data_IF_563532369113
#
_entry.id   IF_563532369113
#
_cell.length_a   1.000
_cell.length_b   1.000
_cell.length_c   1.000
_cell.angle_alpha   90.00
_cell.angle_beta   90.00
_cell.angle_gamma   90.00
#
_symmetry.space_group_name_H-M   'P 1'
#
loop_
_entity.id
_entity.type
_entity.pdbx_description
1 polymer ?
#
# COMPACT_ATOMS: atom_id res chain seq x y z
N UNK A 1 -6.43 14.87 -13.46
CA UNK A 1 -7.29 13.66 -13.96
C UNK A 1 -6.91 12.35 -13.25
N UNK A 2 -7.65 11.70 -12.57
CA UNK A 2 -7.36 10.64 -11.64
C UNK A 2 -7.04 9.36 -13.12
N UNK A 3 -5.93 8.83 -13.09
CA UNK A 3 -5.84 7.84 -14.01
C UNK A 3 -7.07 6.42 -13.78
N UNK A 4 -7.70 5.42 -14.73
CA UNK A 4 -8.28 4.25 -14.44
C UNK A 4 -7.65 3.23 -13.12
N UNK A 5 -6.37 3.44 -13.57
CA UNK A 5 -5.44 2.65 -12.26
C UNK A 5 -5.55 3.45 -10.96
N UNK A 6 -5.37 4.64 -11.32
CA UNK A 6 -5.28 5.02 -9.43
C UNK A 6 -6.52 4.47 -8.92
N UNK A 7 -8.10 4.71 -9.42
CA UNK A 7 -8.87 4.49 -9.21
C UNK A 7 -9.19 2.93 -8.48
N UNK A 8 -8.52 2.43 -9.40
CA UNK A 8 -8.22 0.76 -8.90
C UNK A 8 -7.81 0.78 -7.63
N UNK A 9 -6.38 1.18 -7.78
CA UNK A 9 -5.73 1.21 -6.14
C UNK A 9 -6.47 2.30 -5.25
N UNK A 10 -7.30 2.83 -5.26
CA UNK A 10 -7.92 3.34 -4.29
C UNK A 10 -9.24 2.91 -3.61
N UNK A 11 -9.67 1.89 -4.50
CA UNK A 11 -10.72 0.69 -4.02
C UNK A 11 -9.74 -0.79 -2.71
N UNK A 12 -8.79 -0.68 -3.85
CA UNK A 12 -8.09 -1.84 -3.07
C UNK A 12 -7.50 -1.11 -1.33
N UNK A 13 -7.18 0.43 -1.54
CA UNK A 13 -6.78 0.86 -0.21
C UNK A 13 -8.12 1.31 0.64
N UNK A 14 -9.01 0.97 0.32
CA UNK A 14 -10.08 0.91 1.10
C UNK A 14 -10.61 -0.44 1.74
N UNK A 15 -10.15 -1.54 0.88
CA UNK A 15 -10.62 -2.63 0.90
C UNK A 15 -9.52 -3.72 1.93
N UNK A 16 -8.10 -2.27 2.26
CA UNK A 16 -7.14 -2.50 3.10
C UNK A 16 -7.65 -1.98 4.49
N UNK A 17 -8.22 -1.18 4.64
CA UNK A 17 -9.18 -0.62 5.99
C UNK A 17 -9.88 -1.61 6.73
N UNK A 18 -10.53 -2.69 5.68
CA UNK A 18 -11.47 -3.59 6.54
C UNK A 18 -11.02 -4.90 6.72
N UNK A 19 -11.51 -5.22 7.83
CA UNK A 19 -10.74 -6.46 8.42
C UNK A 19 -11.21 -7.89 7.99
N UNK A 20 -10.05 -8.15 7.36
CA UNK A 20 -10.65 -9.34 6.40
C UNK A 20 -9.63 -10.12 5.84
N UNK A 21 -10.09 -11.50 5.03
CA UNK A 21 -8.57 -12.09 5.18
C UNK A 21 -8.13 -11.19 3.58
N UNK A 22 -6.76 -11.36 3.42
CA UNK A 22 -6.36 -10.98 2.02
C UNK A 22 -7.02 -11.95 0.62
N UNK A 23 -7.26 -13.11 0.83
CA UNK A 23 -8.25 -13.81 -0.20
C UNK A 23 -9.79 -13.18 -0.51
N UNK A 24 -10.34 -12.83 0.83
CA UNK A 24 -11.55 -12.25 0.75
C UNK A 24 -11.49 -11.01 0.47
N UNK A 25 -10.81 -9.71 0.26
CA UNK A 25 -10.63 -8.47 -0.10
C UNK A 25 -10.20 -8.91 -1.48
N UNK A 26 -9.48 -9.86 -1.90
CA UNK A 26 -9.09 -9.98 -3.50
C UNK A 26 -10.50 -10.49 -4.06
N UNK A 27 -11.27 -11.14 -3.67
CA UNK A 27 -12.28 -11.48 -3.99
C UNK A 27 -13.36 -10.58 -4.56
N UNK A 28 -13.39 -9.19 -3.40
CA UNK A 28 -14.82 -9.01 -3.58
C UNK A 28 -13.90 -7.46 -4.58
N UNK A 29 -12.86 -7.60 -4.86
CA UNK A 29 -12.16 -6.75 -5.80
C UNK A 29 -12.00 -6.91 -7.17
N UNK A 30 -11.96 -8.72 -7.26
CA UNK A 30 -12.03 -9.12 -8.36
C UNK A 30 -13.70 -9.06 -8.69
N UNK A 31 -14.70 -8.60 -8.15
CA UNK A 31 -15.98 -8.75 -8.28
C UNK A 31 -15.74 -7.74 -9.39
N UNK A 32 -15.90 -6.66 -8.27
CA UNK A 32 -15.47 -5.21 -8.92
C UNK A 32 -15.04 -4.73 -9.99
N UNK A 33 -13.59 -5.26 -10.62
CA UNK A 33 -12.94 -4.89 -11.66
C UNK A 33 -13.35 -6.08 -12.51
N UNK A 34 -13.86 -7.58 -12.72
CA UNK A 34 -14.64 -8.46 -13.57
C UNK A 34 -15.83 -7.44 -14.18
N UNK A 35 -16.64 -6.61 -13.50
CA UNK A 35 -17.81 -6.18 -14.07
C UNK A 35 -17.49 -4.71 -15.35
N UNK A 36 -15.73 -4.45 -14.85
CA UNK A 36 -15.50 -3.20 -15.49
C UNK A 36 -14.15 -2.78 -16.26
N UNK A 37 -13.63 -4.89 -16.61
CA UNK A 37 -12.37 -5.09 -17.25
C UNK A 37 -13.00 -5.82 -18.03
N UNK A 38 -11.82 -5.92 -19.14
CA UNK A 38 -11.66 -6.67 -20.36
C UNK A 38 -10.21 -7.41 -20.20
N UNK A 39 -10.25 -8.66 -20.89
CA UNK A 39 -8.80 -8.92 -20.49
C UNK A 39 -7.80 -8.38 -20.98
N UNK A 40 -7.58 -7.69 -22.10
CA UNK A 40 -6.70 -6.91 -23.00
C UNK A 40 -6.12 -5.42 -21.94
N UNK A 41 -7.52 -4.99 -21.41
CA UNK A 41 -7.36 -3.76 -20.28
C UNK A 41 -6.75 -4.56 -18.80
N UNK A 42 -6.81 -5.69 -18.56
CA UNK A 42 -5.84 -6.12 -17.04
C UNK A 42 -4.90 -6.37 -17.52
N UNK A 43 -4.30 -6.91 -18.40
CA UNK A 43 -3.37 -7.22 -19.35
C UNK A 43 -2.19 -5.91 -19.37
N UNK A 44 -2.78 -4.84 -20.24
CA UNK A 44 -2.24 -3.18 -20.15
C UNK A 44 -2.25 -2.87 -18.64
N UNK A 45 -3.23 -2.56 -17.73
CA UNK A 45 -3.14 -1.81 -16.75
C UNK A 45 -2.15 -3.04 -15.51
N UNK A 46 -2.24 -4.10 -15.76
CA UNK A 46 -0.83 -5.07 -15.19
C UNK A 46 -0.13 -4.35 -15.45
N UNK A 47 0.69 -4.02 -16.81
CA UNK A 47 1.96 -4.01 -17.30
C UNK A 47 2.40 -1.97 -16.54
N UNK A 48 1.51 -1.84 -16.61
CA UNK A 48 1.30 -0.23 -15.81
C UNK A 48 1.85 0.08 -14.12
N UNK A 49 0.92 -0.67 -13.88
CA UNK A 49 1.32 -1.46 -12.49
C UNK A 49 2.61 -1.81 -11.81
N UNK A 50 3.18 -3.09 -12.21
CA UNK A 50 4.57 -3.57 -12.43
C UNK A 50 5.73 -2.79 -12.69
N UNK A 51 5.24 -1.40 -13.55
CA UNK A 51 5.86 -0.48 -14.22
C UNK A 51 6.38 0.87 -12.72
N UNK A 52 5.12 0.68 -12.31
CA UNK A 52 5.08 2.18 -11.45
C UNK A 52 5.00 1.19 -9.75
N UNK A 53 5.34 0.01 -9.85
CA UNK A 53 5.58 -0.69 -8.57
C UNK A 53 7.42 -0.50 -8.26
N UNK A 54 7.50 0.29 -7.17
CA UNK A 54 9.48 0.54 -6.74
C UNK A 54 9.71 -1.17 -6.55
N UNK A 55 11.14 -1.36 -7.16
CA UNK A 55 12.10 -2.35 -7.20
C UNK A 55 12.76 -1.90 -6.15
N UNK A 56 13.49 -3.09 -5.57
CA UNK A 56 14.54 -3.91 -4.52
C UNK A 56 14.38 -3.71 -3.69
N UNK A 57 15.08 -3.91 -2.52
CA UNK A 57 15.51 -4.21 -0.84
C UNK A 57 14.84 -3.45 -0.34
N UNK A 58 14.36 -2.18 -0.44
CA UNK A 58 13.58 -0.86 0.61
C UNK A 58 12.45 -0.87 0.24
N UNK A 59 12.02 -1.29 -1.08
CA UNK A 59 10.37 -1.11 -1.11
C UNK A 59 9.60 -2.58 -0.52
N UNK A 60 10.37 -3.58 -0.64
CA UNK A 60 9.67 -4.65 -0.03
C UNK A 60 9.89 -4.49 1.38
N UNK A 61 10.74 -4.25 2.03
CA UNK A 61 11.05 -3.39 3.48
C UNK A 61 10.11 -3.20 3.79
N UNK A 62 9.84 -2.09 3.43
CA UNK A 62 8.64 -1.27 3.52
C UNK A 62 7.72 -1.59 3.92
N UNK A 63 7.10 -2.39 2.55
CA UNK A 63 5.84 -3.25 2.35
C UNK A 63 5.90 -4.21 3.32
N UNK A 64 6.80 -4.72 3.62
CA UNK A 64 6.81 -6.42 4.33
C UNK A 64 6.44 -5.69 5.83
N UNK A 65 7.19 -4.34 6.50
CA UNK A 65 7.14 -4.72 7.72
C UNK A 65 7.06 -2.85 7.72
N UNK A 66 5.71 -2.55 7.13
CA UNK A 66 5.57 -0.54 7.45
C UNK A 66 5.63 -0.19 8.71
N UNK A 67 5.09 -1.11 10.12
CA UNK A 67 5.20 -1.15 10.98
C UNK A 67 6.59 -0.40 11.36
N UNK A 68 7.55 -1.72 11.94
CA UNK A 68 8.75 -2.15 11.93
C UNK A 68 9.82 -0.33 11.50
N UNK A 69 9.32 -0.44 10.28
CA UNK A 69 10.39 1.03 9.35
C UNK A 69 9.77 2.31 9.94
N UNK A 70 8.41 2.48 10.50
CA UNK A 70 7.98 3.63 10.78
C UNK A 70 8.12 3.88 12.48
N UNK A 71 8.49 2.94 12.98
CA UNK A 71 9.00 2.71 14.85
C UNK A 71 9.86 3.12 14.68
N UNK A 72 11.31 3.22 14.54
CA UNK A 72 12.11 4.00 14.73
C UNK A 72 12.07 6.36 14.55
N UNK A 73 10.96 6.16 13.61
CA UNK A 73 10.97 7.97 13.86
C UNK A 73 9.53 8.24 15.07
N UNK A 74 8.94 6.99 14.51
CA UNK A 74 7.94 7.10 16.03
C UNK A 74 9.00 7.50 17.72
N UNK A 75 9.67 6.78 17.42
CA UNK A 75 10.71 6.74 18.59
C UNK A 75 11.61 7.99 18.71
N UNK A 76 12.20 8.96 17.58
CA UNK A 76 12.35 10.09 17.40
C UNK A 76 11.61 10.60 17.87
N UNK A 77 10.15 11.34 17.63
CA UNK A 77 9.44 12.33 17.53
C UNK A 77 8.94 11.92 18.98
N UNK A 78 8.74 11.14 19.72
CA UNK A 78 8.48 10.86 21.47
C UNK A 78 9.44 11.08 21.92
N UNK A 79 10.71 10.39 21.64
CA UNK A 79 11.77 10.91 22.69
C UNK A 79 12.61 12.71 22.93
N UNK A 80 11.71 13.19 21.13
CA UNK A 80 12.81 14.69 21.36
C UNK A 80 11.34 15.49 21.62
N UNK A 81 10.29 15.36 21.40
CA UNK A 81 9.74 15.95 22.60
C UNK A 81 9.37 15.69 23.82
N UNK A 82 9.62 14.37 24.47
CA UNK A 82 10.35 14.00 26.00
C UNK A 82 11.14 15.50 26.40
N UNK A 83 12.46 15.03 25.47
CA UNK A 83 13.46 16.18 26.11
C UNK A 83 13.35 17.13 25.68
N UNK A 84 12.75 17.84 24.51
CA UNK A 84 12.35 19.57 24.43
C UNK A 84 11.34 19.83 25.76
N UNK A 85 10.39 19.20 25.84
CA UNK A 85 9.85 19.11 27.51
C UNK A 85 10.47 19.39 28.60
N UNK A 86 11.48 18.52 29.12
CA UNK A 86 11.57 18.06 30.17
C UNK A 86 13.25 18.86 30.17
N UNK A 87 13.60 19.29 29.31
CA UNK A 87 14.98 19.96 29.23
C UNK A 87 14.97 21.56 29.16
N UNK A 88 13.61 22.02 28.81
CA UNK A 88 13.61 22.82 28.04
C UNK A 88 14.44 23.63 26.68
N UNK A 89 14.75 22.55 26.12
CA UNK A 89 15.84 23.09 25.16
C UNK A 89 14.45 23.09 23.70
N UNK A 90 14.65 24.44 23.06
CA UNK A 90 14.05 24.37 22.12
C UNK A 90 13.82 23.86 21.11
N UNK A 91 15.87 23.25 20.70
CA UNK A 91 16.02 22.69 19.43
C UNK A 91 16.21 21.42 19.18
N UNK A 92 15.20 20.40 20.52
CA UNK A 92 15.22 19.11 20.25
C UNK A 92 13.56 19.09 20.07
N UNK A 93 12.91 20.14 19.84
CA UNK A 93 11.76 19.86 19.03
C UNK A 93 11.76 20.24 17.05
N UNK A 94 12.86 20.31 16.49
CA UNK A 94 13.54 20.24 15.41
C UNK A 94 13.72 18.82 15.05
N UNK A 95 13.56 18.11 16.40
CA UNK A 95 13.61 16.34 16.02
C UNK A 95 11.74 15.70 15.82
N UNK A 96 11.26 15.76 16.59
CA UNK A 96 9.69 15.80 16.47
C UNK A 96 8.86 16.52 15.27
N UNK A 97 9.55 17.52 15.11
CA UNK A 97 9.19 18.33 13.67
C UNK A 97 9.68 17.41 12.28
N UNK A 98 10.65 16.85 12.27
CA UNK A 98 11.23 16.18 11.14
C UNK A 98 10.84 14.70 11.59
N UNK A 99 10.52 14.31 12.33
CA UNK A 99 10.54 12.54 12.72
C UNK A 99 9.16 12.20 12.54
N UNK A 100 7.98 13.43 13.08
CA UNK A 100 6.87 12.66 12.95
C UNK A 100 6.21 12.72 11.19
N UNK A 101 6.53 13.94 10.20
CA UNK A 101 6.44 13.52 9.11
C UNK A 101 6.97 12.37 8.18
N UNK A 102 8.01 12.24 8.41
CA UNK A 102 9.18 10.89 8.17
C UNK A 102 8.09 9.66 8.36
N UNK A 103 8.12 9.53 9.88
CA UNK A 103 6.81 8.39 9.96
C UNK A 103 5.85 8.39 9.28
N UNK A 104 4.97 9.46 9.13
CA UNK A 104 3.43 9.32 8.79
C UNK A 104 3.64 9.44 6.91
N UNK A 105 4.77 9.68 6.13
CA UNK A 105 5.01 9.49 5.14
C UNK A 105 5.46 7.83 4.79
N UNK A 106 6.34 7.59 5.72
CA UNK A 106 6.48 5.73 5.35
C UNK A 106 5.63 4.84 5.76
N UNK A 107 4.52 5.22 6.16
CA UNK A 107 3.01 4.45 6.67
C UNK A 107 2.35 4.56 5.38
N UNK A 108 1.84 5.93 5.09
CA UNK A 108 1.51 5.96 4.16
C UNK A 108 2.00 5.01 2.37
N UNK A 109 3.60 5.26 2.40
CA UNK A 109 3.93 4.80 1.56
C UNK A 109 3.95 3.13 1.46
N UNK A 110 4.35 2.40 2.59
CA UNK A 110 4.00 0.87 2.90
C UNK A 110 2.40 0.60 2.63
N UNK A 111 1.67 1.57 3.25
CA UNK A 111 0.07 1.03 2.84
C UNK A 111 -0.29 1.16 0.95
N UNK A 112 -0.01 2.14 0.86
CA UNK A 112 0.47 2.48 -0.61
C UNK A 112 0.33 0.96 -1.74
N UNK A 113 1.61 0.38 -1.05
CA UNK A 113 2.71 -0.81 -1.91
C UNK A 113 2.10 -1.97 -1.62
N UNK A 114 1.33 -2.21 -0.37
CA UNK A 114 0.17 -3.27 0.07
C UNK A 114 -1.08 -2.90 -1.16
N UNK A 115 -1.57 -2.00 -1.38
CA UNK A 115 -2.75 -1.70 -2.36
C UNK A 115 -2.31 -2.09 -3.77
N UNK A 116 -1.41 -1.73 -4.07
CA UNK A 116 -0.82 -2.09 -5.21
C UNK A 116 -0.49 -3.75 -5.93
N UNK A 117 0.00 -3.94 -4.53
CA UNK A 117 0.23 -5.75 -4.36
C UNK A 117 -1.30 -6.45 -4.70
N UNK A 118 -1.98 -5.59 -3.60
CA UNK A 118 -3.65 -6.30 -3.99
C UNK A 118 -4.00 -6.00 -4.79
N UNK A 119 -4.25 -5.43 -5.81
CA UNK A 119 -4.32 -5.43 -6.96
C UNK A 119 -3.69 -6.13 -8.30
N UNK A 120 -2.44 -6.64 -8.04
CA UNK A 120 -2.39 -7.10 -8.83
C UNK A 120 -2.39 -8.19 -8.52
N UNK A 121 -2.73 -9.13 -7.39
CA UNK A 121 -2.54 -10.52 -7.03
C UNK A 121 -4.41 -10.35 -7.66
N UNK A 122 -4.99 -9.57 -7.64
CA UNK A 122 -6.51 -9.35 -8.29
C UNK A 122 -6.52 -9.65 -9.67
N UNK A 123 -5.10 -8.85 -10.11
CA UNK A 123 -6.03 -9.18 -11.61
C UNK A 123 -4.88 -10.44 -11.93
N UNK A 124 -3.99 -10.98 -11.42
CA UNK A 124 -3.26 -12.09 -11.33
C UNK A 124 -4.65 -13.56 -11.87
N UNK A 125 -5.50 -13.60 -10.54
CA UNK A 125 -6.29 -14.12 -10.56
C UNK A 125 -7.53 -13.83 -11.23
N UNK A 126 -8.10 -13.09 -11.54
CA UNK A 126 -8.61 -12.55 -13.18
C UNK A 126 -7.90 -13.22 -14.23
N UNK A 127 -7.23 -13.03 -14.87
CA UNK A 127 -6.76 -13.72 -16.33
C UNK A 127 -6.30 -15.22 -15.83
N UNK A 128 -5.89 -15.73 -14.47
CA UNK A 128 -6.12 -17.11 -14.50
C UNK A 128 -7.29 -17.46 -14.61
N UNK A 129 -8.69 -16.87 -14.41
CA UNK A 129 -10.02 -17.36 -14.14
C UNK A 129 -10.72 -17.56 -15.46
N UNK A 130 -9.47 -16.27 -16.52
CA UNK A 130 -10.27 -16.52 -18.07
C UNK A 130 -9.57 -17.23 -18.48
N UNK A 131 -8.30 -17.53 -18.39
CA UNK A 131 -7.67 -18.40 -19.21
C UNK A 131 -8.21 -20.34 -19.14
N UNK A 132 -8.58 -20.74 -17.55
CA UNK A 132 -9.02 -21.64 -17.10
C UNK A 132 -10.30 -21.43 -16.33
N UNK A 133 -11.51 -21.39 -17.24
CA UNK A 133 -12.80 -21.49 -16.23
C UNK A 133 -13.34 -22.63 -16.17
N UNK A 134 -12.72 -23.81 -16.34
CA UNK A 134 -12.85 -25.18 -15.74
C UNK A 134 -11.92 -25.85 -14.45
N UNK A 135 -11.46 -24.55 -14.24
CA UNK A 135 -10.59 -25.41 -12.40
C UNK A 135 -11.30 -24.61 -11.48
N UNK A 136 -12.26 -24.35 -11.59
CA UNK A 136 -13.04 -23.44 -10.61
C UNK A 136 -14.48 -23.75 -10.84
N UNK A 137 -14.70 -24.96 -10.41
CA UNK A 137 -15.97 -25.35 -9.50
C UNK A 137 -15.73 -25.26 -8.41
#
# INVERSE_FOLDING_TARGET
MTTKLDNLIRMAEDELTEYSSDARKIEKLRRKFALGLNLRQIEALKAELVEQMPKGFFANLIEDNRQSVALPFWGIAGLGLLFGISLRQPLDFIAPALAIPAAIQVQRWGWQLEAKRLVLKTFEELEERIKNPEKIK
#
